data_IF_256827083569
#
_entry.id   IF_256827083569
#
_cell.length_a   1.000
_cell.length_b   1.000
_cell.length_c   1.000
_cell.angle_alpha   90.00
_cell.angle_beta   90.00
_cell.angle_gamma   90.00
#
_symmetry.space_group_name_H-M   'P 1'
#
loop_
_entity.id
_entity.type
_entity.pdbx_description
1 polymer ?
#
# COMPACT_ATOMS: atom_id res chain seq x y z
N UNK A 1 7.60 -15.71 18.73
CA UNK A 1 7.05 -16.36 17.40
C UNK A 1 7.69 -15.86 16.37
N UNK A 2 7.48 -16.52 15.24
CA UNK A 2 8.50 -15.98 13.75
C UNK A 2 6.82 -14.92 13.59
N UNK A 3 7.26 -14.04 13.22
CA UNK A 3 6.49 -12.79 12.46
C UNK A 3 6.44 -12.78 11.03
N UNK A 4 8.11 -13.38 10.80
CA UNK A 4 8.70 -13.09 9.46
C UNK A 4 7.80 -12.96 7.78
N UNK A 5 6.58 -13.41 7.98
CA UNK A 5 6.00 -13.34 6.66
C UNK A 5 4.80 -12.32 7.00
N UNK A 6 4.54 -11.52 8.08
CA UNK A 6 3.18 -10.58 8.57
C UNK A 6 3.73 -9.94 9.51
N UNK A 7 3.27 -8.94 9.63
CA UNK A 7 3.13 -7.39 10.71
C UNK A 7 2.07 -8.30 11.57
N UNK A 8 0.92 -8.46 10.73
CA UNK A 8 -0.92 -8.60 11.37
C UNK A 8 -0.50 -9.80 12.35
N UNK A 9 0.13 -10.53 12.20
CA UNK A 9 0.29 -12.04 13.35
C UNK A 9 0.94 -10.98 15.13
N UNK A 10 1.08 -10.14 14.67
CA UNK A 10 1.71 -9.40 16.47
C UNK A 10 0.71 -8.36 15.89
N UNK A 11 0.27 -7.18 15.45
CA UNK A 11 -1.31 -6.55 15.56
C UNK A 11 -2.26 -7.12 16.31
N UNK A 12 -2.35 -8.92 15.55
CA UNK A 12 -3.74 -9.25 16.07
C UNK A 12 -3.51 -9.55 17.37
N UNK A 13 -2.84 -9.96 18.22
CA UNK A 13 -1.97 -10.21 19.35
C UNK A 13 -2.20 -8.97 20.86
N UNK A 14 -1.65 -7.79 19.60
CA UNK A 14 -1.28 -6.73 20.47
C UNK A 14 -2.69 -6.42 20.83
N UNK A 15 -3.60 -5.99 20.04
CA UNK A 15 -4.81 -5.22 19.91
C UNK A 15 -5.67 -6.54 20.60
N UNK A 16 -5.68 -7.41 21.25
CA UNK A 16 -6.34 -8.40 22.40
C UNK A 16 -5.66 -8.29 23.95
N UNK A 17 -4.45 -7.80 23.40
CA UNK A 17 -3.70 -8.02 24.84
C UNK A 17 -3.97 -7.70 26.37
N UNK A 18 -4.54 -6.53 26.23
CA UNK A 18 -5.09 -5.66 27.31
C UNK A 18 -6.11 -6.52 28.05
N UNK A 19 -7.11 -7.51 27.37
CA UNK A 19 -7.93 -8.16 27.59
C UNK A 19 -7.55 -9.55 28.27
N UNK A 20 -6.52 -9.89 28.27
CA UNK A 20 -5.76 -11.09 29.00
C UNK A 20 -5.21 -11.23 30.43
N UNK A 21 -5.61 -12.03 31.20
CA UNK A 21 -5.55 -11.68 32.76
C UNK A 21 -3.80 -10.96 32.82
N UNK A 22 -2.76 -11.17 32.36
CA UNK A 22 -1.86 -11.37 32.87
C UNK A 22 -1.02 -10.05 31.37
N UNK A 23 -2.18 -9.84 30.42
CA UNK A 23 -1.40 -9.33 29.41
C UNK A 23 -0.88 -10.28 28.20
N UNK A 24 -0.39 -9.37 27.40
CA UNK A 24 0.48 -10.23 26.29
C UNK A 24 2.30 -9.43 26.38
N UNK A 25 3.33 -10.76 26.34
CA UNK A 25 4.51 -9.77 25.92
C UNK A 25 4.90 -11.30 24.78
N UNK A 26 5.15 -10.33 23.49
CA UNK A 26 5.44 -10.92 22.25
C UNK A 26 6.96 -10.68 22.26
N UNK A 27 8.15 -12.00 22.09
CA UNK A 27 9.58 -11.82 21.17
C UNK A 27 9.37 -12.03 19.66
N UNK A 28 9.55 -11.80 18.79
CA UNK A 28 9.61 -12.02 17.22
C UNK A 28 11.02 -12.09 17.40
N UNK A 29 11.48 -13.32 16.61
CA UNK A 29 12.94 -14.36 16.44
C UNK A 29 13.03 -14.78 15.26
N UNK A 30 12.79 -14.06 14.49
CA UNK A 30 12.96 -14.46 12.85
C UNK A 30 13.71 -13.34 11.78
N UNK A 31 13.48 -13.37 10.88
CA UNK A 31 13.52 -12.39 9.55
C UNK A 31 12.63 -11.12 10.37
N UNK A 32 13.65 -10.05 9.73
CA UNK A 32 12.67 -8.77 10.04
C UNK A 32 11.32 -8.57 9.54
N UNK A 33 10.35 -8.10 10.41
CA UNK A 33 9.10 -8.17 10.33
C UNK A 33 8.43 -7.22 9.18
N UNK A 34 8.08 -7.73 8.06
CA UNK A 34 7.33 -6.77 6.66
C UNK A 34 6.45 -5.95 7.43
N UNK A 35 6.70 -4.63 6.86
CA UNK A 35 5.39 -3.90 7.14
C UNK A 35 5.68 -3.31 8.22
N UNK A 36 6.57 -3.11 9.26
CA UNK A 36 6.67 -2.85 10.75
C UNK A 36 6.05 -1.50 11.08
N UNK A 37 5.77 -0.39 10.20
CA UNK A 37 4.62 0.84 10.07
C UNK A 37 3.24 0.30 10.86
N UNK A 38 2.97 -0.97 10.33
CA UNK A 38 1.05 -1.20 10.90
C UNK A 38 1.50 -1.59 12.26
N UNK A 39 2.58 -2.37 12.72
CA UNK A 39 2.38 -2.31 14.39
C UNK A 39 2.89 -0.93 14.88
N UNK A 40 3.47 -0.24 15.02
CA UNK A 40 3.53 0.86 15.45
C UNK A 40 2.40 1.64 15.06
N UNK A 41 1.52 2.06 14.30
CA UNK A 41 0.33 2.18 14.16
C UNK A 41 -0.72 1.24 15.32
N UNK A 42 -0.51 0.33 15.05
CA UNK A 42 -1.65 -0.70 16.20
C UNK A 42 -0.83 0.09 17.59
N UNK A 43 0.44 -0.04 17.89
CA UNK A 43 0.71 0.25 19.68
C UNK A 43 0.43 1.85 19.71
N UNK A 44 0.25 2.70 18.82
CA UNK A 44 -0.20 4.20 18.88
C UNK A 44 -1.49 4.03 19.24
N UNK A 45 -2.64 3.54 18.55
CA UNK A 45 -3.79 3.38 18.72
C UNK A 45 -4.05 2.71 20.14
N UNK A 46 -3.53 1.82 20.40
CA UNK A 46 -3.66 1.24 21.97
C UNK A 46 -3.25 2.58 23.07
N UNK A 47 -2.24 2.84 22.90
CA UNK A 47 -1.90 4.26 23.69
C UNK A 47 -2.73 5.23 24.13
N UNK A 48 -3.21 5.58 22.60
CA UNK A 48 -4.83 6.87 22.20
C UNK A 48 -5.73 5.50 23.59
N UNK A 49 -6.51 4.50 23.32
CA UNK A 49 -7.25 4.02 23.96
C UNK A 49 -6.68 3.70 25.57
N UNK A 50 -5.44 4.67 26.26
CA UNK A 50 -4.90 3.87 27.44
C UNK A 50 -4.22 2.57 27.69
N UNK A 51 -4.43 2.30 26.78
CA UNK A 51 -3.59 0.38 27.11
C UNK A 51 -2.25 0.96 27.27
N UNK A 52 -1.38 0.10 27.97
CA UNK A 52 -0.11 0.13 28.72
C UNK A 52 1.03 -0.62 27.47
N UNK A 53 1.23 -0.22 26.79
CA UNK A 53 2.45 -0.59 25.76
C UNK A 53 4.05 -0.54 25.51
N UNK A 54 4.42 -1.37 25.78
CA UNK A 54 5.94 -1.14 26.28
C UNK A 54 6.59 -1.51 24.73
N UNK A 55 7.38 -0.71 23.84
CA UNK A 55 8.10 -1.36 22.65
C UNK A 55 9.43 -1.40 22.77
N UNK A 56 10.01 -0.58 23.53
CA UNK A 56 11.51 0.06 24.05
C UNK A 56 12.23 -0.96 23.46
N UNK A 57 12.07 -2.53 23.80
CA UNK A 57 13.03 -3.57 23.38
C UNK A 57 12.67 -3.74 21.72
N UNK A 58 13.99 -3.82 20.70
CA UNK A 58 13.77 -4.57 19.64
C UNK A 58 12.87 -6.05 19.37
N UNK A 59 12.39 -5.89 17.98
CA UNK A 59 11.49 -7.12 18.24
C UNK A 59 10.90 -7.78 19.10
N UNK A 60 10.52 -6.62 20.15
CA UNK A 60 9.57 -6.69 21.21
C UNK A 60 8.57 -6.12 21.77
N UNK A 61 7.03 -6.48 22.16
CA UNK A 61 6.30 -5.79 22.18
C UNK A 61 5.30 -6.51 23.58
N UNK A 62 5.05 -5.26 24.91
CA UNK A 62 4.46 -5.95 26.16
C UNK A 62 3.27 -5.07 26.10
N UNK A 63 2.11 -5.85 25.81
CA UNK A 63 0.88 -5.22 26.54
C UNK A 63 0.65 -5.59 27.88
N UNK A 64 0.50 -4.45 28.89
CA UNK A 64 -0.10 -4.94 30.04
C UNK A 64 -2.11 -5.12 30.10
N UNK A 65 -2.18 -5.82 31.28
CA UNK A 65 -3.70 -6.15 31.21
C UNK A 65 -4.14 -4.47 31.78
N UNK A 66 -5.45 -4.34 31.11
CA UNK A 66 -6.13 -2.92 31.88
C UNK A 66 -7.40 -3.11 30.98
N UNK A 67 -7.59 -1.70 31.22
CA UNK A 67 -9.15 -1.09 30.85
C UNK A 67 -8.88 -0.13 29.50
N UNK A 68 -9.73 -0.64 28.43
CA UNK A 68 -9.81 -0.11 27.08
C UNK A 68 -10.58 0.80 27.08
N UNK A 69 -9.95 1.96 27.27
CA UNK A 69 -11.08 3.22 26.95
C UNK A 69 -11.77 3.66 26.00
N UNK A 70 -12.96 3.92 25.66
CA UNK A 70 -13.87 4.39 24.79
C UNK A 70 -12.83 5.89 24.24
N UNK A 71 -13.23 5.80 22.59
CA UNK A 71 -12.48 7.02 22.30
C UNK A 71 -13.72 7.63 21.36
N UNK A 72 -13.33 9.20 20.63
CA UNK A 72 -14.50 9.45 19.98
C UNK A 72 -13.41 10.29 18.64
N UNK A 73 -13.46 9.49 17.99
CA UNK A 73 -12.74 9.15 17.02
C UNK A 73 -12.71 9.46 15.36
N UNK A 74 -12.21 11.03 14.62
CA UNK A 74 -12.55 10.80 13.01
C UNK A 74 -11.93 9.78 12.75
N UNK A 75 -12.12 8.84 11.45
CA UNK A 75 -11.58 8.13 11.15
C UNK A 75 -10.70 8.52 10.07
N UNK A 76 -9.54 8.30 9.91
CA UNK A 76 -8.79 9.02 8.99
C UNK A 76 -9.19 8.28 7.15
N UNK A 77 -8.73 8.81 6.31
CA UNK A 77 -9.08 8.52 4.59
C UNK A 77 -8.10 6.96 4.90
N UNK A 78 -8.21 5.89 4.19
CA UNK A 78 -7.15 5.28 3.86
C UNK A 78 -6.62 5.21 2.90
N UNK A 79 -5.04 5.97 3.13
CA UNK A 79 -4.17 6.17 1.90
C UNK A 79 -3.96 5.41 1.13
N UNK A 80 -3.48 4.08 1.41
CA UNK A 80 -2.85 2.99 0.45
C UNK A 80 -4.22 2.82 -0.42
N UNK A 81 -5.57 2.73 -0.21
CA UNK A 81 -6.88 2.69 -0.92
C UNK A 81 -6.92 4.01 -2.01
N UNK A 82 -6.60 5.29 -1.28
CA UNK A 82 -6.53 6.58 -1.93
C UNK A 82 -5.40 6.76 -3.14
N UNK A 83 -4.48 5.61 -3.04
CA UNK A 83 -3.47 5.62 -4.31
C UNK A 83 -3.55 5.24 -5.49
N UNK A 84 -4.91 5.21 -5.79
CA UNK A 84 -5.27 4.48 -7.27
C UNK A 84 -5.52 5.97 -7.96
N UNK A 85 -6.26 6.73 -6.81
CA UNK A 85 -6.93 7.91 -7.36
C UNK A 85 -6.05 8.89 -7.36
N UNK A 86 -4.94 9.73 -6.38
CA UNK A 86 -4.22 10.14 -7.06
C UNK A 86 -3.00 9.79 -8.06
N UNK A 87 -2.93 8.57 -8.07
CA UNK A 87 -2.53 8.39 -9.30
C UNK A 87 -2.85 8.65 -10.34
N UNK A 88 -4.11 8.52 -10.98
CA UNK A 88 -4.80 8.75 -11.84
C UNK A 88 -4.62 10.28 -12.44
N UNK A 89 -4.45 11.27 -11.49
CA UNK A 89 -4.11 12.60 -11.56
C UNK A 89 -2.63 12.61 -12.60
N UNK A 90 -1.85 11.64 -12.14
CA UNK A 90 -0.37 12.06 -12.82
C UNK A 90 -0.61 10.87 -14.36
N UNK A 91 -1.41 10.03 -14.30
CA UNK A 91 -1.78 9.18 -15.89
C UNK A 91 -2.16 9.57 -16.73
N UNK A 92 -3.43 10.79 -16.46
CA UNK A 92 -4.41 11.68 -16.86
C UNK A 92 -4.01 12.89 -17.27
N UNK A 93 -2.63 13.60 -16.49
CA UNK A 93 -2.61 14.93 -16.09
C UNK A 93 -3.00 15.88 -16.00
N UNK A 94 -4.19 15.47 -14.60
CA UNK A 94 -4.97 16.35 -14.38
C UNK A 94 -4.77 17.11 -12.68
N UNK A 95 -5.53 16.89 -11.91
CA UNK A 95 -5.89 17.18 -10.59
C UNK A 95 -6.89 16.53 -9.84
N UNK A 96 -6.25 15.46 -8.63
CA UNK A 96 -7.13 15.36 -7.79
C UNK A 96 -6.81 15.59 -6.17
N UNK A 97 -7.66 15.70 -5.76
CA UNK A 97 -7.54 16.08 -4.18
C UNK A 97 -8.58 14.84 -3.15
N UNK A 98 -7.61 14.68 -2.30
CA UNK A 98 -8.06 13.68 -1.63
C UNK A 98 -8.69 14.68 -0.11
N UNK A 99 -9.62 15.08 0.35
CA UNK A 99 -10.08 15.75 1.49
C UNK A 99 -9.84 14.93 3.02
N UNK A 100 -9.34 15.73 3.80
CA UNK A 100 -9.07 14.99 4.98
C UNK A 100 -7.52 13.78 5.07
N UNK A 101 -6.80 14.31 4.30
CA UNK A 101 -6.09 13.60 4.21
C UNK A 101 -4.75 14.38 5.80
N UNK A 102 -4.67 13.01 6.64
CA UNK A 102 -3.77 13.75 7.90
C UNK A 102 -2.22 14.51 7.30
N UNK A 103 -1.95 15.53 8.23
CA UNK A 103 -0.82 15.96 8.28
C UNK A 103 0.37 15.39 8.95
N UNK A 104 -0.12 14.35 9.79
CA UNK A 104 0.91 13.32 10.43
C UNK A 104 -0.20 12.40 10.50
N UNK A 105 0.36 10.91 10.40
CA UNK A 105 0.31 10.03 10.34
C UNK A 105 1.53 8.50 10.32
N UNK A 106 0.43 7.21 11.45
CA UNK A 106 1.44 6.33 10.98
C UNK A 106 0.63 5.37 9.81
N UNK A 107 -0.01 5.76 9.09
CA UNK A 107 -0.16 5.18 7.76
C UNK A 107 0.78 4.65 6.64
N UNK A 108 1.23 4.24 6.78
CA UNK A 108 2.58 3.64 5.37
C UNK A 108 2.06 4.64 4.31
N UNK A 109 0.98 4.21 4.12
CA UNK A 109 0.66 4.71 2.38
C UNK A 109 0.70 6.41 2.44
N UNK A 110 1.06 7.11 3.48
CA UNK A 110 1.27 8.55 3.73
C UNK A 110 2.51 8.25 2.44
N UNK A 111 3.77 7.59 2.08
CA UNK A 111 4.79 7.58 1.30
C UNK A 111 4.03 7.69 -0.02
N UNK A 112 3.40 8.17 -0.19
CA UNK A 112 2.82 7.44 -1.79
C UNK A 112 2.51 8.85 -2.42
N UNK A 113 2.46 10.29 -1.21
CA UNK A 113 3.15 11.45 -1.60
C UNK A 113 4.73 11.46 -2.01
N UNK A 114 5.36 10.83 -1.75
CA UNK A 114 7.12 10.84 -2.13
C UNK A 114 7.37 10.29 -3.21
N UNK A 115 6.74 9.30 -3.18
CA UNK A 115 6.60 8.25 -4.29
C UNK A 115 6.26 9.22 -5.83
N UNK A 116 4.77 9.44 -5.64
CA UNK A 116 4.60 10.90 -6.90
C UNK A 116 5.07 11.31 -6.89
N UNK A 117 5.57 12.45 -5.83
CA UNK A 117 6.55 13.95 -6.54
C UNK A 117 7.70 12.88 -6.88
N UNK A 118 8.76 12.02 -6.64
CA UNK A 118 9.65 11.19 -7.33
C UNK A 118 9.54 11.14 -9.00
N UNK A 119 8.32 10.44 -9.29
CA UNK A 119 7.44 10.02 -10.82
C UNK A 119 6.92 11.38 -11.36
N UNK A 120 7.14 12.41 -10.95
CA UNK A 120 6.73 13.89 -11.59
C UNK A 120 5.37 14.10 -11.53
N UNK A 121 5.02 14.41 -10.22
CA UNK A 121 3.81 14.93 -9.81
C UNK A 121 4.28 16.17 -9.01
N UNK A 122 3.11 16.99 -8.91
CA UNK A 122 3.09 18.23 -7.53
C UNK A 122 1.94 17.68 -6.66
N UNK A 123 2.34 17.27 -5.61
CA UNK A 123 2.02 16.98 -3.97
C UNK A 123 1.81 18.30 -2.80
N UNK A 124 0.62 18.69 -3.23
CA UNK A 124 0.52 19.77 -1.98
C UNK A 124 -0.66 19.35 -0.83
N UNK A 125 -0.07 19.48 0.40
CA UNK A 125 -0.77 19.10 1.57
C UNK A 125 -1.24 20.14 2.00
N UNK A 126 -2.55 20.52 2.35
CA UNK A 126 -2.81 21.77 3.28
C UNK A 126 -4.30 21.57 4.42
N UNK A 127 -4.91 22.07 4.36
CA UNK A 127 -6.05 22.38 5.55
C UNK A 127 -7.36 21.69 4.61
N UNK A 128 -7.07 21.67 3.22
CA UNK A 128 -8.55 20.76 2.84
C UNK A 128 -8.30 19.44 2.21
N UNK A 129 -6.81 18.72 2.74
CA UNK A 129 -5.96 17.44 2.28
C UNK A 129 -5.20 17.29 1.54
N UNK A 130 -4.86 16.23 1.09
CA UNK A 130 -3.97 15.98 -0.33
C UNK A 130 -3.69 16.53 -2.03
N UNK A 131 -3.46 17.58 -2.62
CA UNK A 131 -3.87 17.76 -3.87
C UNK A 131 -2.76 17.10 -4.92
N UNK A 132 -3.20 16.14 -5.65
CA UNK A 132 -1.79 15.95 -6.64
C UNK A 132 -2.18 16.39 -7.81
N UNK A 133 -1.35 17.08 -8.59
CA UNK A 133 -1.27 17.60 -9.99
C UNK A 133 0.04 16.74 -11.00
N UNK A 134 -0.84 16.21 -11.96
CA UNK A 134 0.32 15.87 -12.82
C UNK A 134 0.19 16.11 -14.33
N UNK A 135 1.16 16.02 -14.91
CA UNK A 135 0.92 16.56 -16.31
C UNK A 135 0.87 15.42 -17.18
N UNK A 136 0.90 14.27 -16.97
CA UNK A 136 1.01 13.14 -17.73
C UNK A 136 2.13 12.50 -18.26
N UNK A 137 3.04 13.02 -17.80
CA UNK A 137 4.63 12.43 -17.83
C UNK A 137 4.63 11.88 -16.67
N UNK A 138 5.38 11.16 -16.57
CA UNK A 138 5.83 10.04 -15.60
C UNK A 138 7.19 9.46 -15.60
N UNK A 139 7.90 9.65 -14.37
CA UNK A 139 9.23 9.13 -14.08
C UNK A 139 9.44 8.21 -14.21
N UNK A 140 10.73 7.58 -14.24
CA UNK A 140 11.11 6.16 -13.83
C UNK A 140 11.40 6.81 -12.42
N UNK A 141 11.55 5.49 -11.49
CA UNK A 141 11.34 5.27 -10.25
C UNK A 141 12.87 4.40 -9.35
N UNK A 142 13.78 4.43 -8.47
CA UNK A 142 14.21 3.17 -7.82
C UNK A 142 13.63 3.31 -6.55
N UNK A 143 12.87 2.37 -5.70
CA UNK A 143 12.60 2.59 -4.65
C UNK A 143 12.62 1.58 -3.80
N UNK A 144 12.88 1.21 -2.60
CA UNK A 144 12.00 0.37 -1.55
C UNK A 144 11.32 0.42 -1.10
N UNK A 145 10.17 -0.60 -1.38
CA UNK A 145 8.89 -0.60 -0.44
C UNK A 145 8.44 -1.14 0.56
N UNK A 146 9.47 -1.66 1.32
CA UNK A 146 9.57 -2.80 2.19
C UNK A 146 8.61 -2.39 3.10
N UNK A 147 8.07 -1.02 4.08
CA UNK A 147 7.24 -0.31 4.52
C UNK A 147 6.22 -0.21 4.18
N UNK A 148 5.94 0.16 2.55
CA UNK A 148 4.52 0.02 2.52
C UNK A 148 4.60 -0.27 1.43
N UNK A 149 4.48 -1.70 1.00
CA UNK A 149 4.68 -2.53 -0.02
C UNK A 149 2.99 -2.84 -0.52
N UNK A 150 1.86 -2.72 -0.35
CA UNK A 150 0.44 -2.36 -0.18
C UNK A 150 0.71 -1.05 -1.75
N UNK A 151 1.32 -0.53 -1.56
CA UNK A 151 1.71 0.70 -3.07
C UNK A 151 2.15 -0.14 -3.94
N UNK A 152 2.92 -1.10 -3.87
CA UNK A 152 3.73 -1.90 -5.05
C UNK A 152 2.40 -2.21 -6.67
N UNK A 153 1.24 -2.45 -6.35
CA UNK A 153 0.47 -2.38 -7.56
C UNK A 153 0.43 -1.19 -8.46
N UNK A 154 -0.01 -0.23 -7.55
CA UNK A 154 0.01 1.10 -8.19
C UNK A 154 1.76 1.90 -8.75
N UNK A 155 2.28 1.52 -7.86
CA UNK A 155 3.74 2.11 -8.32
C UNK A 155 4.09 1.09 -9.32
N UNK A 156 4.20 -0.17 -9.80
CA UNK A 156 3.97 -0.76 -10.64
C UNK A 156 3.38 -0.77 -11.82
N UNK A 157 1.56 -0.13 -11.94
CA UNK A 157 0.91 0.38 -13.00
C UNK A 157 1.55 1.74 -13.54
N UNK A 158 2.48 2.83 -12.45
CA UNK A 158 2.58 4.25 -13.34
C UNK A 158 4.36 3.61 -13.71
N UNK A 159 5.18 2.98 -13.25
CA UNK A 159 6.00 2.46 -13.77
C UNK A 159 6.22 1.37 -15.11
N UNK A 160 4.74 1.23 -15.28
CA UNK A 160 4.54 0.46 -17.29
C UNK A 160 4.38 1.70 -17.81
N UNK A 161 3.94 2.84 -17.46
CA UNK A 161 3.32 3.88 -18.28
C UNK A 161 4.40 4.72 -18.03
N UNK A 162 5.61 5.04 -17.09
CA UNK A 162 6.18 5.64 -17.24
C UNK A 162 7.25 5.97 -18.71
N UNK A 163 8.05 7.14 -18.73
CA UNK A 163 9.20 7.18 -19.79
C UNK A 163 10.59 6.96 -19.58
N UNK A 164 11.09 6.08 -18.24
CA UNK A 164 12.01 5.60 -17.90
C UNK A 164 12.43 4.23 -17.57
N UNK A 165 13.27 3.51 -16.75
CA UNK A 165 13.02 2.35 -16.17
C UNK A 165 12.81 2.91 -14.77
N UNK A 166 12.05 1.23 -13.91
CA UNK A 166 11.29 1.44 -12.79
C UNK A 166 12.27 0.20 -12.22
N UNK A 167 12.95 0.31 -10.76
CA UNK A 167 13.37 -0.59 -9.69
C UNK A 167 12.04 -0.19 -8.58
N UNK A 168 11.45 -1.34 -8.42
CA UNK A 168 10.50 -1.63 -7.05
C UNK A 168 11.14 -2.84 -6.24
N UNK A 169 11.84 -2.75 -5.11
CA UNK A 169 12.29 -3.48 -4.33
C UNK A 169 12.04 -3.63 -2.64
N UNK A 170 12.65 -4.64 -1.96
CA UNK A 170 12.07 -5.09 -0.64
C UNK A 170 10.58 -5.54 -0.33
N UNK A 171 10.19 -6.30 -1.51
CA UNK A 171 8.64 -6.67 -1.58
C UNK A 171 8.53 -8.15 -1.41
N UNK A 172 9.43 -8.86 -0.92
CA UNK A 172 9.06 -10.46 -1.21
C UNK A 172 8.09 -11.16 -0.63
N UNK A 173 7.44 -10.26 0.36
CA UNK A 173 6.69 -10.51 1.18
C UNK A 173 5.61 -10.61 0.91
N UNK A 174 4.70 -9.71 -0.59
CA UNK A 174 3.56 -9.55 -1.11
C UNK A 174 3.58 -10.79 -2.15
N UNK A 175 4.29 -11.54 -1.84
CA UNK A 175 3.79 -13.28 -2.41
C UNK A 175 2.87 -13.92 -1.72
N UNK A 176 2.87 -13.66 -0.44
CA UNK A 176 2.12 -14.36 0.45
C UNK A 176 0.80 -13.34 0.82
N UNK A 177 0.53 -12.49 -0.26
CA UNK A 177 -0.70 -11.66 0.27
C UNK A 177 -1.78 -12.52 -0.51
N UNK A 178 -2.88 -11.69 -0.97
CA UNK A 178 -4.16 -12.31 -1.43
C UNK A 178 -3.90 -13.00 -2.88
N UNK A 179 -2.66 -12.70 -3.46
CA UNK A 179 -2.09 -13.58 -4.60
C UNK A 179 -0.86 -13.14 -4.32
N UNK A 180 0.16 -14.35 -5.03
CA UNK A 180 1.73 -13.21 -5.40
C UNK A 180 1.48 -12.37 -6.05
N UNK A 181 1.85 -11.45 -5.58
CA UNK A 181 1.53 -10.06 -6.18
C UNK A 181 2.68 -9.85 -7.19
N UNK A 182 3.93 -10.46 -6.81
CA UNK A 182 4.98 -10.12 -7.82
C UNK A 182 4.56 -11.16 -9.11
N UNK A 183 4.36 -12.37 -9.41
CA UNK A 183 4.37 -12.84 -10.28
C UNK A 183 2.99 -12.35 -11.24
N UNK A 184 2.19 -12.59 -10.07
CA UNK A 184 0.78 -11.38 -11.16
C UNK A 184 1.51 -10.62 -11.63
N UNK A 185 2.05 -8.90 -11.57
CA UNK A 185 2.18 -8.13 -11.68
C UNK A 185 3.45 -8.29 -13.17
N UNK A 186 4.34 -9.19 -12.76
CA UNK A 186 5.38 -9.41 -14.26
C UNK A 186 4.47 -10.27 -14.71
N UNK A 187 3.19 -10.89 -15.11
CA UNK A 187 2.83 -11.47 -15.97
C UNK A 187 1.73 -10.48 -16.60
N UNK A 188 0.97 -9.93 -15.74
CA UNK A 188 -0.07 -9.03 -16.55
C UNK A 188 0.63 -7.40 -17.19
N UNK A 189 1.57 -7.23 -16.90
CA UNK A 189 2.38 -6.10 -17.07
C UNK A 189 3.06 -6.19 -18.52
N UNK A 190 3.56 -7.65 -18.61
CA UNK A 190 4.36 -8.21 -19.72
C UNK A 190 2.88 -8.65 -21.00
N UNK A 191 2.00 -9.30 -20.38
CA UNK A 191 1.02 -9.12 -21.27
C UNK A 191 0.56 -8.07 -21.59
N UNK A 192 0.81 -7.05 -21.46
CA UNK A 192 0.24 -5.60 -21.65
C UNK A 192 1.17 -4.87 -23.04
N UNK A 193 2.75 -5.36 -22.72
CA UNK A 193 3.58 -4.85 -23.84
C UNK A 193 4.73 -4.69 -22.77
N UNK A 194 4.75 -4.18 -21.94
CA UNK A 194 6.12 -3.62 -20.80
C UNK A 194 7.13 -4.77 -20.65
N UNK A 195 8.58 -4.51 -20.65
CA UNK A 195 9.70 -5.36 -20.42
C UNK A 195 9.73 -5.75 -18.64
N UNK A 196 9.59 -6.27 -18.25
CA UNK A 196 9.15 -7.27 -16.83
C UNK A 196 10.05 -8.20 -16.66
N UNK A 197 11.47 -7.73 -15.42
CA UNK A 197 12.25 -8.52 -14.97
C UNK A 197 11.65 -8.62 -13.39
N UNK A 198 11.07 -10.04 -13.04
CA UNK A 198 10.80 -10.64 -11.61
C UNK A 198 11.98 -10.85 -10.92
N UNK A 199 12.04 -10.72 -9.90
CA UNK A 199 13.24 -10.55 -8.61
C UNK A 199 12.45 -11.49 -7.70
N UNK A 200 13.69 -11.99 -6.63
CA UNK A 200 13.14 -12.61 -5.58
C UNK A 200 12.43 -11.80 -4.58
N UNK A 201 12.92 -10.48 -4.77
CA UNK A 201 11.84 -9.39 -4.00
C UNK A 201 11.37 -7.91 -4.81
N UNK A 202 11.24 -8.22 -5.91
CA UNK A 202 10.53 -6.71 -6.48
C UNK A 202 10.56 -6.96 -7.97
N UNK A 203 10.31 -6.13 -8.57
CA UNK A 203 10.12 -5.91 -10.34
C UNK A 203 10.71 -4.92 -10.78
N UNK A 204 11.80 -4.91 -11.92
CA UNK A 204 12.42 -4.67 -12.45
C UNK A 204 11.28 -4.08 -13.95
N UNK A 205 10.74 -2.74 -14.57
CA UNK A 205 9.90 -2.82 -15.44
C UNK A 205 11.17 -1.74 -16.10
N UNK A 206 10.49 -2.25 -17.45
CA UNK A 206 11.09 -1.21 -18.35
C UNK A 206 9.91 -0.50 -19.63
N UNK A 207 9.81 0.74 -19.52
CA UNK A 207 8.30 0.96 -20.23
C UNK A 207 8.41 0.62 -21.60
N UNK A 208 7.35 0.41 -22.24
CA UNK A 208 7.21 -0.02 -23.98
C UNK A 208 5.70 -0.02 -24.34
N UNK A 209 5.75 0.29 -25.63
CA UNK A 209 4.45 0.70 -26.07
C UNK A 209 3.38 -0.61 -25.69
N UNK A 210 2.20 0.10 -25.04
CA UNK A 210 1.47 -1.10 -24.20
C UNK A 210 0.20 -0.92 -24.78
N UNK A 211 -0.54 -2.51 -25.43
CA UNK A 211 -1.81 -2.37 -25.71
C UNK A 211 -2.71 -3.14 -24.64
N UNK A 212 -3.88 -2.78 -25.31
CA UNK A 212 -5.08 -3.71 -24.17
C UNK A 212 -4.85 -5.13 -24.31
N UNK A 213 -5.74 -5.65 -23.06
CA UNK A 213 -5.59 -7.37 -22.89
C UNK A 213 -7.01 -7.01 -21.90
N UNK A 214 -6.95 -8.34 -21.78
CA UNK A 214 -8.42 -8.73 -20.70
C UNK A 214 -6.95 -8.99 -19.53
N UNK A 215 -6.94 -8.18 -18.15
CA UNK A 215 -5.99 -8.01 -16.88
C UNK A 215 -6.80 -9.30 -16.20
N UNK A 216 -6.06 -10.11 -15.78
CA UNK A 216 -6.43 -11.03 -14.77
C UNK A 216 -6.13 -10.10 -13.45
N UNK A 217 -7.03 -10.46 -12.64
CA UNK A 217 -7.25 -10.01 -10.68
C UNK A 217 -7.00 -10.61 -9.90
N UNK A 218 -6.39 -11.91 -10.12
CA UNK A 218 -6.27 -12.81 -9.49
C UNK A 218 -7.25 -13.01 -8.02
N UNK A 219 -8.13 -12.21 -8.31
CA UNK A 219 -9.06 -12.11 -7.09
C UNK A 219 -8.30 -11.33 -5.70
N UNK A 220 -7.76 -10.42 -6.37
CA UNK A 220 -6.63 -9.19 -5.52
C UNK A 220 -7.35 -7.97 -6.18
N UNK A 221 -7.96 -7.02 -5.46
CA UNK A 221 -8.54 -5.60 -5.68
C UNK A 221 -7.35 -4.66 -5.79
N UNK A 222 -6.42 -4.89 -5.19
CA UNK A 222 -5.35 -3.81 -5.93
C UNK A 222 -4.66 -4.55 -7.24
N UNK A 223 -4.72 -5.22 -8.00
CA UNK A 223 -4.40 -5.44 -9.16
C UNK A 223 -5.32 -5.30 -10.22
N UNK A 224 -6.80 -5.33 -9.63
CA UNK A 224 -7.81 -4.49 -10.26
C UNK A 224 -8.13 -2.95 -10.47
N UNK A 225 -7.19 -2.20 -9.17
CA UNK A 225 -7.19 -1.14 -9.40
C UNK A 225 -5.95 -0.43 -9.80
N UNK A 226 -4.75 -1.34 -10.25
CA UNK A 226 -3.93 -1.13 -10.91
C UNK A 226 -3.87 -1.47 -12.36
N UNK A 227 -4.94 -2.09 -12.87
CA UNK A 227 -5.64 -2.77 -13.87
C UNK A 227 -6.60 -1.15 -14.90
N UNK A 228 -7.39 -0.78 -13.62
CA UNK A 228 -8.41 0.05 -14.10
C UNK A 228 -6.97 1.67 -14.40
N UNK A 229 -5.97 1.86 -13.24
CA UNK A 229 -4.92 3.32 -13.85
C UNK A 229 -4.21 2.79 -14.63
N UNK A 230 -4.25 1.95 -15.66
CA UNK A 230 -3.25 1.49 -16.71
C UNK A 230 -4.18 1.91 -18.20
N UNK A 231 -5.62 1.45 -17.76
CA UNK A 231 -6.74 1.49 -19.22
C UNK A 231 -7.16 3.24 -18.79
N UNK A 232 -6.61 3.92 -18.08
CA UNK A 232 -7.05 5.10 -18.02
C UNK A 232 -6.27 5.61 -19.41
N UNK A 233 -5.27 5.20 -20.10
CA UNK A 233 -4.47 5.79 -20.82
C UNK A 233 -4.28 4.96 -22.04
N UNK A 234 -4.18 3.52 -22.02
CA UNK A 234 -3.87 2.32 -22.93
C UNK A 234 -5.73 1.41 -23.01
N UNK A 235 -6.00 2.19 -23.84
CA UNK A 235 -7.23 1.60 -24.94
C UNK A 235 -7.72 0.14 -24.98
N UNK A 236 -8.56 -0.45 -24.79
CA UNK A 236 -9.01 -2.13 -24.85
C UNK A 236 -8.20 -2.64 -23.61
N UNK A 237 -8.09 -1.99 -22.60
CA UNK A 237 -7.68 -2.58 -21.10
C UNK A 237 -9.01 -3.10 -20.53
N UNK A 238 -9.21 -3.98 -20.26
CA UNK A 238 -10.43 -4.90 -19.62
C UNK A 238 -10.02 -5.52 -18.34
N UNK A 239 -10.90 -4.99 -17.54
CA UNK A 239 -10.34 -5.61 -15.59
C UNK A 239 -11.18 -6.67 -15.51
N UNK A 240 -10.64 -8.02 -15.33
CA UNK A 240 -11.54 -9.11 -14.99
C UNK A 240 -11.83 -9.25 -13.73
N UNK A 241 -12.90 -9.36 -13.49
CA UNK A 241 -13.72 -9.74 -11.97
C UNK A 241 -13.29 -8.70 -11.28
N UNK A 242 -14.30 -7.53 -11.49
CA UNK A 242 -13.84 -6.12 -11.08
C UNK A 242 -15.11 -6.59 -9.77
N UNK A 243 -15.43 -6.93 -9.57
CA UNK A 243 -16.12 -7.43 -8.06
C UNK A 243 -15.07 -7.25 -6.85
N UNK A 244 -13.76 -7.93 -7.43
CA UNK A 244 -12.88 -7.86 -6.31
C UNK A 244 -12.66 -6.43 -5.73
N UNK A 245 -12.95 -5.64 -6.21
CA UNK A 245 -12.72 -4.22 -5.60
C UNK A 245 -13.96 -3.98 -4.43
N UNK A 246 -14.61 -4.67 -4.77
CA UNK A 246 -15.77 -3.98 -3.32
C UNK A 246 -15.26 -4.72 -1.64
N UNK A 247 -13.92 -5.45 -1.76
CA UNK A 247 -13.23 -5.45 -0.45
C UNK A 247 -12.53 -3.98 -0.14
N UNK A 248 -12.15 -3.36 -0.79
CA UNK A 248 -12.02 -1.89 -0.31
C UNK A 248 -12.71 -0.42 -0.91
N UNK A 249 -13.38 -0.86 -1.72
CA UNK A 249 -13.83 0.13 -2.37
C UNK A 249 -15.67 -0.57 -2.47
N UNK A 250 -16.10 -0.57 -1.47
CA UNK A 250 -17.39 -1.39 -1.46
C UNK A 250 -18.43 -0.04 -1.36
N UNK A 251 -19.95 -0.13 -1.93
CA UNK A 251 -20.92 1.04 -2.08
C UNK A 251 -20.89 1.41 -1.25
N UNK A 252 -20.66 1.26 0.59
CA UNK A 252 -20.72 2.21 1.48
C UNK A 252 -20.23 3.78 0.83
N UNK A 253 -19.18 3.67 0.39
CA UNK A 253 -17.96 4.71 0.14
C UNK A 253 -18.95 5.86 -1.75
N UNK A 254 -19.90 5.06 -1.63
CA UNK A 254 -20.62 5.61 -3.06
C UNK A 254 -21.56 6.94 -2.41
#
# INVERSE_FOLDING_TARGET
>A
MDASQSSQFVSALLLSGARYERGVTLHHNGKPVPSEPHIAMTVATLREAGVAVDDSAANTWRVSPGPIHALDVEVEPDLSNAGPFVAAALVCGGRVTIPGWPAQTTQAGDLLREVLAQMGATCTLDEHGLTVTGTGQIDGIDIDLRDASELTPTVAALAALAQAPSWIRGVAHIRGHETDRLAALATELTALGADVTEHADGLRIIPKPLHGIRFETYHDHRMATSAALIGLRVLGVQVVNVETTAKTLSLIHI
#
